data_IF_119395175067
#
_entry.id   IF_119395175067
#
_cell.length_a   1.000
_cell.length_b   1.000
_cell.length_c   1.000
_cell.angle_alpha   90.00
_cell.angle_beta   90.00
_cell.angle_gamma   90.00
#
_symmetry.space_group_name_H-M   'P 1'
#
loop_
_entity.id
_entity.type
_entity.pdbx_description
1 polymer ?
#
# COMPACT_ATOMS: atom_id res chain seq x y z
N UNK A 1 -10.67 -11.74 -11.03
CA UNK A 1 -9.89 -12.20 -10.15
C UNK A 1 -11.21 -11.70 -8.70
N UNK A 2 -11.10 -12.23 -7.84
CA UNK A 2 -11.88 -11.79 -6.74
C UNK A 2 -10.81 -11.24 -5.66
N UNK A 3 -11.82 -9.71 -5.33
CA UNK A 3 -11.40 -8.79 -4.37
C UNK A 3 -10.54 -9.33 -3.31
N UNK A 4 -10.86 -10.68 -2.64
CA UNK A 4 -9.55 -10.95 -1.98
C UNK A 4 -8.19 -11.36 -2.68
N UNK A 5 -8.33 -11.63 -3.56
CA UNK A 5 -7.03 -12.23 -4.52
C UNK A 5 -6.15 -10.54 -4.86
N UNK A 6 -6.87 -9.38 -5.38
CA UNK A 6 -6.32 -8.33 -5.21
C UNK A 6 -5.31 -7.87 -3.86
N UNK A 7 -6.30 -7.85 -2.62
CA UNK A 7 -6.01 -7.60 -1.79
C UNK A 7 -4.65 -8.75 -0.43
N UNK A 8 -4.57 -9.53 -1.42
CA UNK A 8 -3.63 -10.33 -1.00
C UNK A 8 -2.42 -9.74 -2.26
N UNK A 9 -2.11 -9.37 -3.22
CA UNK A 9 -1.09 -8.81 -3.90
C UNK A 9 -1.23 -7.23 -3.11
N UNK A 10 -1.94 -6.79 -2.97
CA UNK A 10 -1.72 -5.46 -2.15
C UNK A 10 -0.50 -5.56 -0.80
N UNK A 11 -1.52 -6.79 -0.09
CA UNK A 11 -0.70 -6.98 1.35
C UNK A 11 1.11 -7.57 1.06
N UNK A 12 0.78 -8.57 0.18
CA UNK A 12 1.89 -8.58 -0.62
C UNK A 12 3.26 -7.91 -0.24
N UNK A 13 3.10 -6.42 -0.52
CA UNK A 13 4.07 -5.08 -0.43
C UNK A 13 4.37 -5.63 0.95
N UNK A 14 4.08 -5.90 2.16
CA UNK A 14 4.89 -6.28 3.08
C UNK A 14 6.11 -6.90 3.47
N UNK A 15 5.81 -7.88 1.98
CA UNK A 15 7.32 -8.17 2.25
C UNK A 15 8.84 -7.67 2.49
N UNK A 16 8.37 -6.10 1.67
CA UNK A 16 9.72 -5.61 0.95
C UNK A 16 10.66 -4.84 2.62
N UNK A 17 9.63 -4.69 3.43
CA UNK A 17 9.77 -3.58 4.73
C UNK A 17 10.15 -4.51 5.85
N UNK A 18 9.51 -5.90 5.60
CA UNK A 18 9.58 -6.98 6.52
C UNK A 18 10.96 -7.49 6.09
N UNK A 19 11.42 -7.72 4.79
CA UNK A 19 12.99 -7.80 4.05
C UNK A 19 13.87 -7.27 5.23
N UNK A 20 13.52 -5.84 5.03
CA UNK A 20 14.45 -5.00 5.30
C UNK A 20 14.29 -4.84 6.84
N UNK A 21 13.35 -5.16 7.65
CA UNK A 21 13.36 -5.15 9.42
C UNK A 21 14.24 -7.04 10.12
N UNK A 22 14.21 -7.65 8.67
CA UNK A 22 14.85 -8.71 9.03
C UNK A 22 16.48 -8.85 8.72
N UNK A 23 16.72 -8.02 8.09
CA UNK A 23 18.12 -7.39 7.83
C UNK A 23 18.36 -8.15 6.98
N UNK A 24 17.33 -8.70 5.35
CA UNK A 24 17.76 -9.12 4.60
C UNK A 24 18.32 -8.18 3.44
N UNK A 25 17.37 -6.71 3.49
CA UNK A 25 17.57 -6.63 2.74
C UNK A 25 17.95 -4.87 3.26
N UNK A 26 19.33 -4.23 2.91
CA UNK A 26 19.68 -2.74 3.12
C UNK A 26 18.76 -1.74 2.77
N UNK A 27 18.51 -0.28 3.50
CA UNK A 27 17.42 -0.02 3.46
C UNK A 27 18.09 0.99 1.53
N UNK A 28 19.51 1.26 1.24
CA UNK A 28 19.44 1.72 -0.25
C UNK A 28 19.07 0.61 -0.97
N UNK A 29 18.62 -0.32 -1.00
CA UNK A 29 18.18 -1.65 -1.96
C UNK A 29 16.89 -1.60 -1.94
N UNK A 30 16.41 -1.07 -0.39
CA UNK A 30 14.77 -0.68 -0.67
C UNK A 30 14.45 0.62 -1.86
N UNK A 31 15.33 1.18 -1.22
CA UNK A 31 15.33 2.61 -2.23
C UNK A 31 15.26 3.10 -3.97
N UNK A 32 16.04 1.68 -3.72
CA UNK A 32 16.88 1.44 -5.70
C UNK A 32 15.87 0.56 -6.38
N UNK A 33 15.35 0.40 -5.38
CA UNK A 33 13.99 -1.14 -5.74
C UNK A 33 12.44 -1.01 -6.29
N UNK A 34 12.30 0.72 -5.27
CA UNK A 34 10.79 1.05 -5.12
C UNK A 34 11.07 2.08 -6.50
N UNK A 35 12.41 2.64 -6.64
CA UNK A 35 12.59 3.74 -8.06
C UNK A 35 12.61 2.61 -9.43
N UNK A 36 13.16 1.42 -9.82
CA UNK A 36 12.65 0.17 -10.38
C UNK A 36 11.36 0.16 -10.79
N UNK A 37 10.94 -0.58 -9.94
CA UNK A 37 9.54 -0.59 -9.75
C UNK A 37 8.51 0.46 -9.59
N UNK A 38 8.63 1.61 -9.86
CA UNK A 38 8.02 2.94 -10.15
C UNK A 38 7.99 3.55 -11.81
N UNK A 39 9.47 3.01 -11.86
CA UNK A 39 9.61 3.05 -13.40
C UNK A 39 9.05 1.93 -13.89
N UNK A 40 9.14 1.16 -13.60
CA UNK A 40 7.95 -0.32 -14.59
C UNK A 40 6.64 -0.05 -14.44
N UNK A 41 6.19 0.89 -13.40
CA UNK A 41 5.10 1.08 -13.32
C UNK A 41 4.61 2.10 -14.25
N UNK A 42 5.20 3.28 -14.03
CA UNK A 42 5.16 4.11 -15.08
C UNK A 42 4.65 3.71 -16.50
N UNK A 43 6.02 2.58 -17.14
CA UNK A 43 6.00 2.16 -18.13
C UNK A 43 4.80 1.57 -18.62
N UNK A 44 4.83 0.44 -18.04
CA UNK A 44 3.06 -0.58 -18.01
C UNK A 44 2.20 0.61 -18.10
N UNK A 45 1.67 1.64 -17.12
CA UNK A 45 0.88 2.33 -17.37
C UNK A 45 0.64 3.40 -18.74
N UNK A 46 1.75 3.15 -19.07
CA UNK A 46 1.99 4.82 -20.11
C UNK A 46 1.57 4.01 -21.59
N UNK A 47 1.60 2.29 -21.32
CA UNK A 47 1.48 1.65 -22.53
C UNK A 47 -0.08 1.11 -22.29
N UNK A 48 -0.57 1.09 -21.19
CA UNK A 48 -2.02 0.80 -21.01
C UNK A 48 -2.75 1.62 -21.19
N UNK A 49 -2.58 3.04 -20.74
CA UNK A 49 -3.56 4.39 -20.96
C UNK A 49 -3.52 4.94 -22.86
N UNK A 50 -2.33 4.56 -22.92
CA UNK A 50 -2.24 4.53 -24.57
C UNK A 50 -2.55 3.93 -25.35
N UNK A 51 -3.29 2.57 -25.48
CA UNK A 51 -3.94 1.76 -25.66
C UNK A 51 -3.47 0.46 -26.59
N UNK A 52 -1.83 1.09 -26.58
CA UNK A 52 -1.35 0.46 -27.01
C UNK A 52 -0.82 -1.02 -26.90
N UNK A 53 -1.09 -1.12 -25.46
CA UNK A 53 -1.61 -2.73 -25.14
C UNK A 53 -2.42 -3.09 -24.20
N UNK A 54 -3.03 -4.04 -24.40
CA UNK A 54 -4.47 -4.90 -23.94
C UNK A 54 -3.93 -6.03 -23.26
N UNK A 55 -3.44 -5.78 -21.94
CA UNK A 55 -2.91 -7.25 -21.54
C UNK A 55 -3.87 -7.82 -20.89
N UNK A 56 -5.03 -9.39 -20.74
CA UNK A 56 -6.36 -9.78 -20.10
C UNK A 56 -5.64 -9.31 -18.10
N UNK A 57 -4.16 -9.38 -17.54
CA UNK A 57 -3.69 -9.01 -16.56
C UNK A 57 -4.23 -7.73 -15.97
N UNK A 58 -4.62 -6.57 -16.91
CA UNK A 58 -5.19 -5.35 -16.32
C UNK A 58 -6.47 -5.32 -16.11
N UNK A 59 -7.25 -5.88 -17.05
CA UNK A 59 -8.75 -6.41 -17.10
C UNK A 59 -9.06 -7.09 -16.36
N UNK A 60 -8.32 -7.55 -15.12
CA UNK A 60 -8.35 -8.24 -14.36
C UNK A 60 -8.08 -7.28 -12.88
N UNK A 61 -7.00 -7.07 -12.95
CA UNK A 61 -6.34 -5.95 -11.36
C UNK A 61 -6.76 -4.28 -11.95
N UNK A 62 -7.49 -3.91 -13.22
CA UNK A 62 -7.92 -2.78 -12.69
C UNK A 62 -9.50 -2.50 -12.76
N UNK A 63 -10.24 -1.93 -11.95
CA UNK A 63 -11.43 -1.39 -11.84
C UNK A 63 -11.83 -0.93 -12.87
N UNK A 64 -13.38 -0.50 -13.13
CA UNK A 64 -13.69 0.29 -14.33
C UNK A 64 -13.33 1.62 -14.03
N UNK A 65 -13.54 2.53 -13.36
CA UNK A 65 -13.21 3.76 -13.03
C UNK A 65 -11.09 3.71 -13.18
N UNK A 66 -10.89 2.86 -13.32
CA UNK A 66 -9.32 2.63 -13.69
C UNK A 66 -8.93 2.61 -15.03
N UNK A 67 -9.36 2.23 -15.53
CA UNK A 67 -9.67 2.27 -17.03
C UNK A 67 -9.26 3.35 -18.04
N UNK A 68 -9.36 4.59 -17.74
CA UNK A 68 -8.76 6.10 -18.23
C UNK A 68 -7.66 6.41 -17.06
N UNK A 69 -7.35 6.23 -15.64
CA UNK A 69 -7.06 6.85 -14.65
C UNK A 69 -5.82 5.47 -14.23
N UNK A 70 -4.51 6.55 -14.43
CA UNK A 70 -3.56 5.44 -13.20
C UNK A 70 -4.20 4.41 -12.24
N UNK A 71 -4.02 3.11 -12.29
CA UNK A 71 -4.23 2.39 -11.23
C UNK A 71 -3.78 2.41 -10.08
N UNK A 72 -4.49 1.82 -9.19
CA UNK A 72 -3.87 1.77 -7.56
C UNK A 72 -2.71 1.26 -7.47
N UNK A 73 -2.61 0.26 -8.65
CA UNK A 73 -0.81 -0.56 -7.87
C UNK A 73 0.07 0.41 -8.32
N UNK A 74 0.08 1.14 -9.36
CA UNK A 74 0.66 2.42 -9.83
C UNK A 74 1.22 3.31 -8.32
N UNK A 75 0.24 3.87 -8.26
CA UNK A 75 -0.46 4.57 -7.32
C UNK A 75 0.52 4.46 -5.97
N UNK A 76 0.21 2.83 -5.70
CA UNK A 76 0.57 2.44 -4.57
C UNK A 76 2.47 2.68 -4.71
N UNK A 77 2.98 2.07 -5.46
CA UNK A 77 4.41 2.00 -5.83
C UNK A 77 5.09 3.46 -5.57
N UNK A 78 4.19 4.35 -6.29
CA UNK A 78 4.69 6.06 -6.27
C UNK A 78 4.62 6.40 -4.83
N UNK A 79 3.62 6.53 -4.28
CA UNK A 79 3.61 6.63 -2.91
C UNK A 79 5.04 6.28 -1.97
N UNK A 80 4.67 4.69 -2.16
CA UNK A 80 5.84 4.17 -1.18
C UNK A 80 7.15 4.88 -1.75
N UNK A 81 7.69 4.79 -3.25
CA UNK A 81 9.02 5.32 -3.30
C UNK A 81 9.08 6.39 -2.66
N UNK A 82 8.37 7.72 -2.72
CA UNK A 82 8.38 9.32 -2.51
C UNK A 82 8.26 8.93 -0.48
N UNK A 83 7.52 7.70 -0.05
CA UNK A 83 8.05 7.89 1.32
C UNK A 83 9.22 7.49 1.82
N UNK A 84 9.68 6.66 0.95
CA UNK A 84 11.49 5.51 1.39
C UNK A 84 12.19 7.05 0.93
N UNK A 85 12.16 8.06 0.24
CA UNK A 85 13.04 8.85 -0.42
C UNK A 85 12.58 10.12 1.08
N UNK A 86 11.72 10.46 1.48
CA UNK A 86 11.39 11.61 2.16
C UNK A 86 11.81 11.47 4.00
N UNK A 87 11.92 9.71 4.49
CA UNK A 87 12.02 9.44 5.89
C UNK A 87 12.73 8.63 5.86
N UNK A 88 12.99 8.51 7.03
CA UNK A 88 14.32 7.81 7.34
C UNK A 88 13.79 6.15 7.92
N UNK A 89 14.25 4.93 8.06
CA UNK A 89 13.48 4.02 8.18
C UNK A 89 12.30 3.93 9.72
N UNK A 90 12.45 4.09 10.43
CA UNK A 90 11.30 4.45 11.89
C UNK A 90 10.15 5.34 11.73
N UNK A 91 9.97 5.90 10.36
CA UNK A 91 8.99 6.50 9.96
C UNK A 91 8.46 5.77 8.75
N UNK A 92 9.07 5.39 7.68
CA UNK A 92 8.90 5.09 6.60
C UNK A 92 8.18 3.58 6.55
N UNK A 93 9.37 2.83 7.60
CA UNK A 93 8.80 1.50 7.51
C UNK A 93 7.37 1.14 8.55
N UNK A 94 7.32 1.82 9.08
CA UNK A 94 5.59 1.60 10.14
C UNK A 94 4.51 2.15 8.95
N UNK A 95 4.57 3.11 7.97
CA UNK A 95 3.83 3.76 7.04
C UNK A 95 3.64 2.82 6.22
N UNK A 96 4.81 2.00 5.48
CA UNK A 96 4.60 1.25 4.44
C UNK A 96 3.98 0.07 5.10
N UNK A 97 3.82 -0.35 6.10
CA UNK A 97 3.05 -1.61 6.78
C UNK A 97 1.82 -1.37 6.74
N UNK A 98 1.89 -0.22 7.54
CA UNK A 98 0.21 0.65 7.68
C UNK A 98 -0.82 0.47 6.27
N UNK A 99 0.11 1.15 5.15
CA UNK A 99 -0.86 1.07 4.19
C UNK A 99 -0.41 -0.65 3.82
N UNK A 100 0.64 -1.68 3.89
CA UNK A 100 0.39 -3.02 2.92
C UNK A 100 -0.91 -3.10 4.08
N UNK A 101 -0.90 -3.46 4.93
CA UNK A 101 -1.67 -4.97 6.28
C UNK A 101 -3.03 -3.90 6.49
N UNK A 102 -3.12 -2.30 7.21
CA UNK A 102 -4.62 -2.17 7.55
C UNK A 102 -5.53 -1.83 6.22
N UNK A 103 -5.12 -1.29 5.40
CA UNK A 103 -5.57 -1.39 4.11
C UNK A 103 -6.61 -2.43 3.42
N UNK A 104 -6.01 -3.79 3.12
CA UNK A 104 -6.46 -4.67 2.70
C UNK A 104 -6.96 -5.50 3.94
N UNK A 105 -6.81 -5.28 5.26
CA UNK A 105 -7.90 -5.36 6.37
C UNK A 105 -9.05 -4.39 6.28
N UNK A 106 -9.30 -3.19 6.42
CA UNK A 106 -10.04 -2.68 6.54
C UNK A 106 -11.34 -2.67 4.97
N UNK A 107 -10.59 -3.16 4.08
CA UNK A 107 -11.40 -3.45 2.89
C UNK A 107 -12.21 -4.98 3.17
N UNK A 108 -11.42 -6.04 3.50
CA UNK A 108 -12.09 -7.01 4.40
C UNK A 108 -13.59 -7.12 5.38
N UNK A 109 -12.98 -6.13 6.29
CA UNK A 109 -13.95 -5.61 7.48
C UNK A 109 -15.38 -4.80 6.40
N UNK A 110 -14.85 -4.06 5.51
CA UNK A 110 -16.00 -3.11 4.68
C UNK A 110 -16.44 -3.78 3.78
N UNK A 111 -16.69 -5.06 3.35
CA UNK A 111 -17.36 -6.19 2.16
C UNK A 111 -18.82 -6.02 2.51
N UNK A 112 -19.34 -5.93 3.59
CA UNK A 112 -20.63 -6.43 4.32
C UNK A 112 -21.47 -5.69 4.18
N UNK A 113 -20.64 -4.03 4.35
CA UNK A 113 -21.35 -2.88 4.42
C UNK A 113 -22.42 -1.89 3.74
N UNK A 114 -22.08 -2.58 2.30
CA UNK A 114 -23.03 -1.36 0.69
C UNK A 114 -23.35 0.20 1.50
N UNK A 115 -22.62 0.55 2.56
CA UNK A 115 -22.92 1.64 2.55
C UNK A 115 -21.26 2.48 1.98
N UNK A 116 -22.03 3.94 1.63
CA UNK A 116 -20.69 5.11 0.58
C UNK A 116 -20.09 5.38 1.97
N UNK A 117 -20.34 5.37 3.46
CA UNK A 117 -19.66 5.19 4.63
C UNK A 117 -19.09 4.21 5.04
N UNK A 118 -17.73 4.14 5.74
CA UNK A 118 -16.83 3.33 6.50
C UNK A 118 -17.71 3.31 8.12
N UNK A 119 -18.01 1.64 8.23
CA UNK A 119 -18.91 1.83 9.52
C UNK A 119 -17.82 2.37 10.61
N UNK A 120 -17.95 2.88 11.39
CA UNK A 120 -17.18 3.37 12.54
C UNK A 120 -16.39 2.06 13.23
N UNK A 121 -16.60 1.03 13.68
CA UNK A 121 -16.07 -0.24 14.12
C UNK A 121 -15.03 -0.76 13.34
N UNK A 122 -15.08 -0.16 12.25
CA UNK A 122 -14.18 -0.88 10.47
C UNK A 122 -12.92 0.19 10.81
N UNK A 123 -13.18 1.40 10.90
CA UNK A 123 -12.13 2.35 11.05
C UNK A 123 -11.42 2.10 12.37
N UNK A 124 -12.31 1.73 13.60
CA UNK A 124 -11.57 1.26 14.99
C UNK A 124 -10.48 0.40 14.55
N UNK A 125 -10.76 -0.64 13.94
CA UNK A 125 -10.24 -2.11 13.38
C UNK A 125 -8.98 -1.77 13.04
N UNK A 126 -8.74 -0.57 12.24
CA UNK A 126 -8.02 -0.49 10.94
C UNK A 126 -7.09 0.53 11.51
N UNK A 127 -7.97 1.73 13.14
CA UNK A 127 -6.49 2.41 14.04
C UNK A 127 -6.15 1.34 14.84
N UNK A 128 -6.56 0.05 15.44
CA UNK A 128 -5.87 -1.03 16.08
C UNK A 128 -4.68 -1.38 15.81
N UNK A 129 -5.39 -2.10 14.30
CA UNK A 129 -4.17 -2.62 13.07
C UNK A 129 -3.18 -1.49 12.68
N UNK A 130 -3.13 0.03 13.25
CA UNK A 130 -1.77 0.81 12.96
C UNK A 130 -1.10 0.82 14.47
N UNK A 131 -1.96 1.50 14.73
CA UNK A 131 -1.97 1.18 16.33
C UNK A 131 -0.54 0.31 17.11
N UNK A 132 -1.00 -1.53 16.42
CA UNK A 132 0.13 -2.43 16.50
C UNK A 132 1.28 -2.10 16.37
N UNK A 133 0.84 -2.00 14.64
CA UNK A 133 2.27 -1.85 14.01
C UNK A 133 3.19 -0.99 14.30
N UNK A 134 2.84 0.22 14.82
CA UNK A 134 3.82 1.86 15.57
C UNK A 134 4.35 0.95 16.53
N UNK A 135 3.40 0.67 17.38
CA UNK A 135 3.79 0.15 18.77
C UNK A 135 4.33 -1.06 19.06
N UNK A 136 4.78 -1.75 18.04
CA UNK A 136 5.73 -3.19 17.86
C UNK A 136 6.81 -2.51 17.13
N UNK A 137 7.01 -1.38 16.49
CA UNK A 137 8.32 -0.21 15.87
C UNK A 137 8.67 0.36 16.52
N UNK A 138 8.32 0.70 17.90
CA UNK A 138 8.96 1.72 18.66
C UNK A 138 8.59 2.71 18.48
N UNK A 139 7.37 3.30 17.49
CA UNK A 139 7.45 4.77 17.37
C UNK A 139 6.59 5.17 18.39
N UNK A 140 7.26 6.57 18.72
CA UNK A 140 6.59 7.41 20.01
C UNK A 140 4.82 7.55 19.93
N UNK A 141 4.60 7.22 20.69
CA UNK A 141 3.30 6.92 20.82
C UNK A 141 2.43 8.53 20.84
N UNK A 142 2.69 9.49 21.02
CA UNK A 142 2.58 10.95 20.65
C UNK A 142 2.68 11.11 19.15
N UNK A 143 3.55 10.80 18.67
CA UNK A 143 3.95 10.59 17.12
C UNK A 143 2.64 9.30 16.30
N UNK A 144 2.61 8.80 16.84
CA UNK A 144 1.42 7.70 16.37
C UNK A 144 0.09 8.25 16.47
N UNK A 145 -0.18 9.00 17.68
CA UNK A 145 -1.71 9.15 17.80
C UNK A 145 -1.66 10.41 17.22
N UNK A 146 -0.59 11.54 16.94
CA UNK A 146 -0.89 12.51 16.13
C UNK A 146 -1.03 12.53 14.39
N UNK A 147 -0.24 10.59 13.83
CA UNK A 147 -0.59 10.17 13.02
C UNK A 147 -2.12 9.69 12.40
N UNK A 148 -2.49 9.42 13.36
CA UNK A 148 -4.10 8.55 13.13
C UNK A 148 -4.61 9.66 13.23
N UNK A 149 -4.30 10.67 13.55
CA UNK A 149 -5.42 12.11 13.69
C UNK A 149 -5.06 13.08 12.52
N UNK A 150 -4.55 12.91 11.85
CA UNK A 150 -4.12 13.71 10.31
C UNK A 150 -4.81 13.34 8.95
#
# INVERSE_FOLDING_TARGET
MSELDRRLVHASGALLPGAFLAGVVPWPAVQWLLVAGSAVAAALEALRLSGYVSWRIFDRLTREYEQDNPAGYALYVFSWTATVWLFDPPIAVPALLMLALADPASGLLSQSSGLETKQGWVLLATFGICMAIASLLDVPPLAAAAGALA
#
